data_IF_965978494558
#
_entry.id   IF_965978494558
#
_cell.length_a   1.000
_cell.length_b   1.000
_cell.length_c   1.000
_cell.angle_alpha   90.00
_cell.angle_beta   90.00
_cell.angle_gamma   90.00
#
_symmetry.space_group_name_H-M   'P 1'
#
loop_
_entity.id
_entity.type
_entity.pdbx_description
1 polymer ?
#
# COMPACT_ATOMS: atom_id res chain seq x y z
N UNK A 1 -16.29 3.83 -3.49
CA UNK A 1 -15.49 4.80 -2.70
C UNK A 1 -15.58 4.24 -1.10
N UNK A 2 -14.73 4.41 0.04
CA UNK A 2 -14.95 3.64 1.07
C UNK A 2 -16.05 4.71 1.85
N UNK A 3 -17.44 4.12 2.40
CA UNK A 3 -18.38 4.47 2.93
C UNK A 3 -18.39 4.31 4.72
N UNK A 4 -19.32 5.06 5.17
CA UNK A 4 -19.55 4.73 6.37
C UNK A 4 -20.24 3.05 6.46
N UNK A 5 -20.46 2.10 7.45
CA UNK A 5 -21.42 1.36 7.75
C UNK A 5 -22.75 2.49 7.89
N UNK A 6 -24.07 2.00 7.71
CA UNK A 6 -25.17 2.29 8.41
C UNK A 6 -26.02 1.65 9.31
N UNK A 7 -26.88 2.52 10.08
CA UNK A 7 -27.19 2.19 11.54
C UNK A 7 -27.13 0.68 11.33
N UNK A 8 -27.91 -0.04 10.31
CA UNK A 8 -28.21 -1.40 10.27
C UNK A 8 -27.05 -2.18 10.43
N UNK A 9 -25.76 -1.77 9.55
CA UNK A 9 -24.52 -2.61 9.55
C UNK A 9 -23.79 -2.56 10.69
N UNK A 10 -23.77 -1.24 11.50
CA UNK A 10 -22.62 -0.88 12.34
C UNK A 10 -23.55 -1.79 13.76
N UNK A 11 -25.21 -1.66 13.94
CA UNK A 11 -25.31 -2.27 14.44
C UNK A 11 -24.82 -4.41 14.82
N UNK A 12 -25.00 -4.79 13.03
CA UNK A 12 -24.43 -5.70 12.92
C UNK A 12 -22.67 -6.46 13.49
N UNK A 13 -21.88 -5.31 13.08
CA UNK A 13 -20.93 -4.64 13.69
C UNK A 13 -20.23 -5.09 15.07
N UNK A 14 -21.26 -4.10 15.64
CA UNK A 14 -21.28 -3.98 17.10
C UNK A 14 -21.78 -5.43 17.55
N UNK A 15 -22.31 -6.29 17.22
CA UNK A 15 -22.84 -7.44 17.88
C UNK A 15 -21.90 -8.28 17.77
N UNK A 16 -20.54 -8.10 16.66
CA UNK A 16 -19.92 -9.18 16.72
C UNK A 16 -18.69 -8.38 17.37
N UNK A 17 -18.67 -7.49 17.83
CA UNK A 17 -17.58 -6.55 18.61
C UNK A 17 -17.26 -6.79 20.21
N UNK A 18 -16.46 -6.62 20.75
CA UNK A 18 -16.70 -6.83 22.26
C UNK A 18 -16.41 -5.19 23.02
N UNK A 19 -16.92 -4.30 22.40
CA UNK A 19 -16.98 -2.81 22.57
C UNK A 19 -17.91 -2.18 21.75
N UNK A 20 -18.46 -1.34 22.03
CA UNK A 20 -19.17 -0.47 21.12
C UNK A 20 -18.05 0.44 20.22
N UNK A 21 -18.57 0.38 19.04
CA UNK A 21 -17.92 0.87 18.03
C UNK A 21 -18.66 2.07 17.52
N UNK A 22 -17.80 2.83 17.06
CA UNK A 22 -18.50 3.79 16.09
C UNK A 22 -18.39 4.20 14.49
N UNK A 23 -19.63 4.42 13.84
CA UNK A 23 -19.26 4.05 12.30
C UNK A 23 -18.22 4.92 11.54
N UNK A 24 -17.43 5.78 12.18
CA UNK A 24 -15.98 6.57 11.67
C UNK A 24 -14.82 5.38 11.74
N UNK A 25 -14.69 4.87 12.54
CA UNK A 25 -14.01 3.62 12.79
C UNK A 25 -13.46 2.63 11.49
N UNK A 26 -14.69 2.43 10.67
CA UNK A 26 -14.65 1.74 9.51
C UNK A 26 -14.78 2.30 8.20
N UNK A 27 -14.23 1.61 7.15
CA UNK A 27 -14.28 1.14 5.32
C UNK A 27 -15.46 0.72 5.64
N UNK A 28 -16.81 0.61 4.53
CA UNK A 28 -17.09 -0.53 4.25
C UNK A 28 -17.31 -0.07 2.56
N UNK A 29 -17.02 -0.45 2.21
CA UNK A 29 -16.56 -1.05 0.55
C UNK A 29 -18.07 -1.99 -0.05
N UNK A 30 -18.82 -1.22 -1.19
CA UNK A 30 -19.79 -2.08 -1.85
C UNK A 30 -19.07 -3.11 -2.72
N UNK A 31 -19.33 -4.65 -2.62
CA UNK A 31 -19.34 -5.51 -3.98
C UNK A 31 -19.73 -6.58 -4.88
N UNK A 32 -19.30 -6.44 -5.42
CA UNK A 32 -19.87 -7.98 -6.58
C UNK A 32 -19.30 -9.23 -6.44
N UNK A 33 -18.84 -10.15 -5.79
CA UNK A 33 -18.48 -11.17 -5.32
C UNK A 33 -18.56 -12.49 -6.20
N UNK A 34 -19.66 -12.56 -6.86
CA UNK A 34 -20.12 -13.58 -7.20
C UNK A 34 -21.48 -13.58 -8.68
N UNK A 35 -21.19 -14.20 -9.75
CA UNK A 35 -22.78 -13.95 -10.73
C UNK A 35 -22.59 -15.24 -11.50
N UNK A 36 -23.91 -15.93 -11.59
CA UNK A 36 -24.44 -17.15 -12.45
C UNK A 36 -24.11 -17.10 -14.17
N UNK A 37 -23.56 -15.66 -14.72
CA UNK A 37 -23.53 -15.73 -16.06
C UNK A 37 -22.50 -15.64 -16.84
N UNK A 38 -21.21 -15.36 -16.18
CA UNK A 38 -19.99 -15.28 -16.62
C UNK A 38 -19.33 -16.56 -16.41
N UNK A 39 -18.62 -16.93 -17.22
CA UNK A 39 -17.85 -18.19 -17.63
C UNK A 39 -16.60 -17.98 -16.89
N UNK A 40 -15.55 -18.42 -16.11
CA UNK A 40 -14.45 -18.77 -15.04
C UNK A 40 -13.50 -19.07 -16.05
N UNK A 41 -12.10 -18.68 -15.82
CA UNK A 41 -10.81 -18.83 -16.42
C UNK A 41 -10.70 -20.94 -16.18
N UNK A 42 -11.69 -21.01 -15.26
CA UNK A 42 -11.75 -22.75 -15.37
C UNK A 42 -12.55 -23.46 -16.37
N UNK A 43 -13.32 -23.00 -16.54
CA UNK A 43 -14.25 -23.59 -17.39
C UNK A 43 -15.32 -23.59 -16.82
N UNK A 44 -16.30 -22.83 -15.56
CA UNK A 44 -17.31 -23.14 -15.26
C UNK A 44 -18.07 -21.89 -15.33
N UNK A 45 -19.60 -22.19 -14.86
CA UNK A 45 -20.57 -21.10 -14.24
C UNK A 45 -20.87 -21.64 -13.19
N UNK A 46 -20.92 -20.47 -12.04
CA UNK A 46 -21.83 -20.65 -11.33
C UNK A 46 -23.32 -20.88 -10.97
N UNK A 47 -23.81 -21.71 -10.35
CA UNK A 47 -25.05 -22.24 -10.72
C UNK A 47 -25.89 -21.00 -10.02
N UNK A 48 -27.24 -20.65 -10.61
CA UNK A 48 -27.81 -20.08 -9.82
C UNK A 48 -28.32 -20.63 -8.47
N UNK A 49 -28.23 -21.69 -7.95
CA UNK A 49 -28.64 -22.24 -6.31
C UNK A 49 -27.20 -21.86 -5.93
N UNK A 50 -26.12 -22.01 -6.50
CA UNK A 50 -25.41 -21.80 -5.44
C UNK A 50 -25.05 -20.34 -5.32
N UNK A 51 -25.07 -19.86 -5.97
CA UNK A 51 -25.43 -17.90 -5.96
C UNK A 51 -26.25 -17.48 -4.89
N UNK A 52 -27.69 -18.51 -4.87
CA UNK A 52 -28.53 -18.05 -3.41
C UNK A 52 -28.00 -18.56 -2.40
N UNK A 53 -27.28 -19.68 -1.88
CA UNK A 53 -26.47 -20.33 -1.01
C UNK A 53 -25.25 -19.58 -0.11
N UNK A 54 -24.68 -18.80 -1.47
CA UNK A 54 -23.45 -18.06 -1.02
C UNK A 54 -24.28 -16.57 -0.43
N UNK A 55 -25.73 -15.81 -0.69
CA UNK A 55 -26.47 -15.30 0.11
C UNK A 55 -26.78 -15.91 1.30
N UNK A 56 -27.35 -16.96 1.56
CA UNK A 56 -27.61 -17.46 2.53
C UNK A 56 -26.24 -17.53 3.83
N UNK A 57 -25.12 -17.73 2.76
CA UNK A 57 -24.11 -17.85 3.91
C UNK A 57 -23.45 -16.37 4.34
N UNK A 58 -23.94 -15.60 3.85
CA UNK A 58 -23.62 -14.16 4.03
C UNK A 58 -24.49 -13.50 5.21
N UNK A 59 -25.40 -14.30 5.51
CA UNK A 59 -26.55 -13.58 6.11
C UNK A 59 -26.07 -14.50 7.32
N UNK A 60 -25.82 -15.31 7.42
CA UNK A 60 -24.93 -15.92 9.09
C UNK A 60 -24.39 -15.59 9.40
N UNK A 61 -23.37 -14.42 8.74
CA UNK A 61 -22.40 -13.02 9.71
C UNK A 61 -21.20 -14.12 10.30
N UNK A 62 -20.58 -15.37 8.88
CA UNK A 62 -19.71 -15.98 9.24
C UNK A 62 -18.58 -15.95 8.82
N UNK A 63 -18.70 -14.79 7.05
CA UNK A 63 -17.63 -14.74 6.36
C UNK A 63 -16.80 -13.66 6.52
N UNK A 64 -15.51 -14.36 6.21
CA UNK A 64 -14.18 -13.66 6.65
C UNK A 64 -13.74 -13.02 5.22
N UNK A 65 -13.12 -12.05 5.45
CA UNK A 65 -12.53 -11.18 4.58
C UNK A 65 -10.96 -11.48 5.04
N UNK A 66 -10.04 -12.39 3.86
CA UNK A 66 -8.88 -12.40 3.90
C UNK A 66 -7.97 -12.09 2.24
N UNK A 67 -6.82 -11.72 2.19
CA UNK A 67 -5.79 -11.63 1.32
C UNK A 67 -5.53 -12.74 0.61
N UNK A 68 -5.42 -12.86 -1.04
CA UNK A 68 -4.79 -14.06 -1.68
C UNK A 68 -4.50 -15.61 -0.77
N UNK A 69 -5.69 -16.20 -0.90
CA UNK A 69 -6.19 -17.13 -0.37
C UNK A 69 -5.11 -18.20 0.44
N UNK A 70 -4.70 -17.28 1.05
CA UNK A 70 -3.22 -18.13 2.13
C UNK A 70 -4.37 -17.71 3.64
N UNK A 71 -4.00 -18.79 4.15
CA UNK A 71 -4.62 -19.04 5.89
C UNK A 71 -4.12 -18.23 6.50
N UNK A 72 -4.06 -16.94 6.50
CA UNK A 72 -3.57 -15.99 6.88
C UNK A 72 -5.11 -15.20 8.07
N UNK A 73 -5.04 -14.65 9.08
CA UNK A 73 -5.46 -13.79 9.74
C UNK A 73 -6.47 -12.72 9.00
N UNK A 74 -8.18 -12.46 9.29
CA UNK A 74 -8.34 -11.52 8.42
C UNK A 74 -8.78 -10.38 8.85
N UNK A 75 -8.33 -9.32 7.89
CA UNK A 75 -8.44 -8.16 7.86
C UNK A 75 -10.22 -7.37 8.19
N UNK A 76 -10.75 -8.35 7.69
CA UNK A 76 -12.39 -7.99 8.18
C UNK A 76 -13.23 -8.98 7.43
N UNK A 77 -14.55 -8.47 7.68
CA UNK A 77 -15.69 -9.20 7.40
C UNK A 77 -16.83 -9.09 6.12
N UNK A 78 -17.34 -9.88 5.67
CA UNK A 78 -18.17 -9.96 4.69
C UNK A 78 -19.96 -9.20 5.96
N UNK A 79 -21.02 -8.57 4.98
CA UNK A 79 -22.13 -8.25 5.80
C UNK A 79 -23.21 -8.78 4.65
N UNK A 80 -24.33 -8.93 5.45
CA UNK A 80 -25.70 -9.53 4.28
C UNK A 80 -25.45 -9.04 3.13
N UNK A 81 -25.83 -9.47 2.09
CA UNK A 81 -25.80 -9.03 0.52
C UNK A 81 -27.31 -9.23 -0.37
N UNK A 82 -27.63 -8.49 -0.81
CA UNK A 82 -28.56 -9.11 -1.68
C UNK A 82 -28.09 -9.61 -2.93
N UNK A 83 -29.07 -10.09 -3.46
CA UNK A 83 -28.96 -10.88 -5.21
C UNK A 83 -29.63 -9.94 -6.01
N UNK A 84 -29.14 -9.51 -7.06
CA UNK A 84 -29.44 -8.56 -8.07
C UNK A 84 -29.68 -9.25 -9.48
N UNK A 85 -30.98 -8.84 -10.21
CA UNK A 85 -31.25 -9.71 -11.45
C UNK A 85 -30.42 -8.05 -12.50
N UNK A 86 -29.76 -8.18 -13.31
CA UNK A 86 -28.92 -7.54 -14.02
C UNK A 86 -28.85 -7.82 -15.51
N UNK A 87 -28.61 -6.71 -16.64
CA UNK A 87 -28.59 -6.85 -17.65
C UNK A 87 -27.18 -7.22 -17.94
N UNK A 88 -27.54 -8.45 -18.59
CA UNK A 88 -25.75 -9.44 -19.10
C UNK A 88 -24.68 -9.19 -19.81
N UNK A 89 -23.61 -8.50 -19.76
CA UNK A 89 -23.26 -7.94 -20.69
C UNK A 89 -22.77 -9.33 -21.63
N UNK A 90 -22.00 -9.33 -23.04
CA UNK A 90 -21.30 -9.70 -24.42
C UNK A 90 -20.73 -10.97 -23.45
N UNK A 91 -20.91 -12.40 -23.95
CA UNK A 91 -20.24 -13.48 -23.74
C UNK A 91 -21.20 -14.16 -22.24
N UNK A 92 -22.05 -13.62 -21.72
CA UNK A 92 -22.90 -14.07 -20.79
C UNK A 92 -23.56 -15.77 -21.40
N UNK A 93 -23.49 -16.63 -20.30
CA UNK A 93 -24.35 -18.02 -20.66
C UNK A 93 -25.90 -17.39 -20.45
N UNK A 94 -26.94 -17.15 -21.69
CA UNK A 94 -27.97 -17.41 -21.62
C UNK A 94 -28.76 -17.75 -20.68
N UNK A 95 -30.24 -17.49 -20.28
CA UNK A 95 -30.88 -17.78 -19.34
C UNK A 95 -30.46 -17.02 -17.96
N UNK A 96 -29.43 -16.84 -17.81
CA UNK A 96 -28.99 -16.56 -16.69
C UNK A 96 -28.51 -14.59 -16.66
N UNK A 97 -28.93 -14.20 -15.00
CA UNK A 97 -28.95 -12.74 -14.88
C UNK A 97 -28.54 -12.59 -13.55
N UNK A 98 -28.10 -13.63 -12.59
CA UNK A 98 -27.74 -13.10 -11.08
C UNK A 98 -26.91 -12.91 -10.84
N UNK A 99 -26.51 -11.88 -10.31
CA UNK A 99 -25.15 -11.18 -9.45
C UNK A 99 -25.51 -11.12 -7.89
N UNK A 100 -24.76 -11.84 -7.14
CA UNK A 100 -24.46 -11.17 -5.69
C UNK A 100 -23.87 -10.07 -5.78
N UNK A 101 -24.34 -9.28 -4.99
CA UNK A 101 -23.99 -8.05 -4.40
C UNK A 101 -24.12 -7.70 -2.29
N UNK A 102 -22.78 -7.85 -1.94
CA UNK A 102 -22.55 -7.70 -0.63
C UNK A 102 -21.24 -6.58 -0.39
N UNK A 103 -21.83 -6.21 0.65
CA UNK A 103 -20.84 -5.21 1.20
C UNK A 103 -19.93 -5.93 2.33
N UNK A 104 -18.39 -5.55 2.37
CA UNK A 104 -17.35 -5.44 3.79
C UNK A 104 -17.20 -4.42 4.51
N UNK A 105 -16.95 -5.07 5.54
CA UNK A 105 -16.20 -3.83 6.41
C UNK A 105 -15.24 -3.87 6.91
N UNK A 106 -13.78 -3.09 7.26
CA UNK A 106 -12.62 -3.36 7.49
C UNK A 106 -12.17 -2.01 8.97
N UNK A 107 -11.86 -2.91 9.80
CA UNK A 107 -11.42 -1.42 11.04
C UNK A 107 -10.15 -0.80 10.50
N UNK A 108 -10.37 0.53 10.37
CA UNK A 108 -9.38 1.53 10.33
C UNK A 108 -8.23 1.15 10.92
N UNK A 109 -7.37 1.71 10.24
CA UNK A 109 -5.72 1.60 11.26
C UNK A 109 -4.99 0.23 11.75
N UNK A 110 -6.12 -0.66 11.34
CA UNK A 110 -5.77 -2.07 11.74
C UNK A 110 -4.26 -2.90 11.06
N UNK A 111 -3.59 -3.40 11.55
CA UNK A 111 -2.68 -3.84 10.92
C UNK A 111 -2.51 -5.66 11.27
N UNK A 112 -3.00 -6.43 10.36
CA UNK A 112 -2.89 -7.78 10.42
C UNK A 112 -2.19 -8.55 9.89
N UNK A 113 -0.79 -9.24 10.26
CA UNK A 113 -0.05 -9.93 9.85
C UNK A 113 0.97 -8.85 8.75
N UNK A 114 0.99 -8.99 7.58
CA UNK A 114 1.89 -7.88 6.40
C UNK A 114 1.00 -7.47 5.94
N UNK A 115 -0.53 -7.21 6.36
CA UNK A 115 -1.72 -6.39 6.12
C UNK A 115 -2.09 -5.20 6.34
N UNK A 116 -2.10 -3.47 6.36
CA UNK A 116 -3.02 -2.39 6.98
C UNK A 116 -4.11 -2.19 6.13
N UNK A 117 -4.97 -1.74 6.51
CA UNK A 117 -6.26 -1.63 6.02
C UNK A 117 -6.36 -0.69 5.46
N UNK A 118 -5.68 0.33 5.98
CA UNK A 118 -5.88 2.14 5.09
C UNK A 118 -4.70 1.74 4.25
N UNK A 119 -3.55 0.97 4.14
CA UNK A 119 -3.55 1.01 2.71
C UNK A 119 -4.08 0.04 1.72
N UNK A 120 -4.75 -0.67 1.68
CA UNK A 120 -5.84 -1.82 1.83
C UNK A 120 -6.77 -0.82 0.88
N UNK A 121 -7.36 -0.24 1.99
CA UNK A 121 -8.45 0.87 1.49
C UNK A 121 -7.88 2.22 0.52
N UNK A 122 -6.63 2.29 0.51
CA UNK A 122 -6.29 3.39 -0.64
C UNK A 122 -6.03 2.93 -2.17
N UNK A 123 -5.64 1.71 -1.70
CA UNK A 123 -5.10 0.33 -3.25
C UNK A 123 -6.92 0.35 -3.79
N UNK A 124 -7.72 0.18 -2.82
CA UNK A 124 -9.01 -0.16 -3.51
C UNK A 124 -9.86 0.88 -3.94
N UNK A 125 -9.99 2.41 -3.34
CA UNK A 125 -10.09 3.34 -4.00
C UNK A 125 -9.61 4.49 -5.30
N UNK A 126 -7.95 3.82 -5.16
CA UNK A 126 -7.21 4.06 -6.30
C UNK A 126 -7.19 2.97 -7.53
N UNK A 127 -8.54 1.46 -6.96
CA UNK A 127 -8.76 1.11 -8.44
C UNK A 127 -7.11 0.04 -8.67
N UNK A 128 -6.51 0.01 -8.03
CA UNK A 128 -5.39 -0.92 -7.94
C UNK A 128 -5.60 -2.41 -7.21
N UNK A 129 -6.69 -2.51 -6.49
CA UNK A 129 -7.36 -3.93 -5.85
C UNK A 129 -8.27 -3.76 -6.01
N UNK A 130 -9.10 -4.72 -7.00
CA UNK A 130 -10.38 -4.58 -7.23
C UNK A 130 -11.16 -6.03 -7.70
N UNK A 131 -10.31 -6.74 -7.82
CA UNK A 131 -10.66 -8.38 -8.03
C UNK A 131 -11.21 -9.28 -6.66
N UNK A 132 -12.00 -9.87 -6.56
CA UNK A 132 -12.00 -11.16 -5.48
C UNK A 132 -12.16 -12.69 -6.06
N UNK A 133 -12.19 -12.91 -5.23
CA UNK A 133 -11.95 -14.44 -5.42
C UNK A 133 -13.03 -15.31 -4.32
N UNK A 134 -13.36 -16.30 -4.90
CA UNK A 134 -14.55 -17.33 -3.85
C UNK A 134 -14.04 -18.55 -4.09
N UNK A 135 -13.81 -18.49 -2.43
CA UNK A 135 -13.55 -20.14 -1.91
C UNK A 135 -15.01 -20.68 -1.79
N UNK A 136 -15.71 -21.69 -2.54
CA UNK A 136 -16.58 -22.82 -2.23
C UNK A 136 -16.39 -23.84 -1.59
N UNK A 137 -17.52 -24.63 -1.20
CA UNK A 137 -17.32 -26.16 -0.60
C UNK A 137 -18.33 -26.62 -0.57
N UNK A 138 -18.57 -28.19 -1.24
CA UNK A 138 -19.49 -28.88 -1.33
C UNK A 138 -19.64 -28.56 -2.92
N UNK A 139 -20.75 -28.50 -3.83
CA UNK A 139 -21.31 -28.48 -5.10
C UNK A 139 -21.32 -29.41 -5.70
N UNK A 140 -22.28 -29.58 -6.69
CA UNK A 140 -22.42 -30.21 -8.04
C UNK A 140 -21.88 -29.80 -9.62
N UNK A 141 -20.92 -30.15 -9.79
CA UNK A 141 -19.77 -29.23 -10.90
C UNK A 141 -21.16 -30.75 -12.14
N UNK A 142 -22.12 -29.85 -12.86
CA UNK A 142 -23.12 -30.51 -13.60
C UNK A 142 -22.05 -30.04 -14.80
N UNK A 143 -21.84 -31.28 -16.09
CA UNK A 143 -21.55 -30.75 -17.51
C UNK A 143 -22.16 -30.19 -18.43
N UNK A 144 -22.40 -29.34 -18.70
CA UNK A 144 -23.33 -28.38 -19.52
C UNK A 144 -23.78 -29.13 -21.25
N UNK A 145 -22.89 -30.39 -21.46
CA UNK A 145 -22.57 -31.30 -22.74
C UNK A 145 -23.63 -32.37 -22.63
N UNK A 146 -22.95 -33.12 -21.27
CA UNK A 146 -24.12 -34.11 -20.98
C UNK A 146 -25.41 -34.25 -19.58
N UNK A 147 -24.97 -33.53 -18.88
CA UNK A 147 -25.94 -33.22 -17.72
C UNK A 147 -25.20 -34.58 -16.39
N UNK A 148 -24.04 -34.90 -16.57
CA UNK A 148 -23.25 -36.04 -15.79
C UNK A 148 -22.59 -35.05 -14.80
N UNK A 149 -22.25 -35.64 -13.36
CA UNK A 149 -21.07 -35.04 -12.71
C UNK A 149 -19.87 -34.69 -13.30
N UNK A 150 -19.07 -33.94 -13.48
CA UNK A 150 -17.67 -34.15 -13.94
C UNK A 150 -16.69 -34.17 -13.45
N UNK A 151 -16.95 -34.96 -12.08
CA UNK A 151 -15.67 -35.70 -11.21
C UNK A 151 -16.02 -37.24 -11.63
N UNK A 152 -17.27 -37.72 -12.28
CA UNK A 152 -17.78 -39.17 -12.20
C UNK A 152 -17.25 -39.26 -13.52
N UNK A 153 -16.44 -40.16 -14.11
CA UNK A 153 -16.14 -40.53 -15.30
C UNK A 153 -16.94 -41.69 -15.86
N UNK A 154 -17.85 -42.36 -15.16
CA UNK A 154 -19.15 -43.31 -15.41
C UNK A 154 -20.61 -42.43 -15.79
N UNK A 155 -20.29 -41.28 -14.92
CA UNK A 155 -21.49 -39.91 -15.17
C UNK A 155 -21.18 -39.51 -16.41
N UNK A 156 -19.62 -38.97 -16.92
CA UNK A 156 -19.21 -37.90 -17.53
C UNK A 156 -18.05 -37.94 -18.17
N UNK A 157 -17.91 -38.38 -19.49
CA UNK A 157 -16.16 -38.34 -20.11
C UNK A 157 -15.76 -36.82 -20.70
N UNK A 158 -16.62 -35.86 -20.66
CA UNK A 158 -15.85 -34.58 -21.03
C UNK A 158 -15.23 -33.87 -20.71
N UNK A 159 -14.09 -33.04 -20.80
CA UNK A 159 -13.38 -32.47 -20.32
C UNK A 159 -13.37 -31.01 -20.34
N UNK A 160 -13.56 -29.88 -18.72
CA UNK A 160 -14.02 -28.80 -19.65
C UNK A 160 -12.54 -28.02 -20.15
N UNK A 161 -13.09 -27.20 -21.42
CA UNK A 161 -12.37 -26.29 -21.87
C UNK A 161 -11.96 -27.00 -22.92
N UNK A 162 -11.98 -28.64 -23.65
CA UNK A 162 -11.95 -29.25 -24.69
C UNK A 162 -13.43 -28.92 -25.57
N UNK A 163 -13.22 -29.02 -26.51
CA UNK A 163 -14.59 -28.86 -27.77
C UNK A 163 -14.78 -30.14 -28.03
N UNK A 164 -15.87 -30.66 -28.04
CA UNK A 164 -16.73 -31.99 -28.84
C UNK A 164 -18.20 -31.29 -29.40
N UNK A 165 -17.99 -32.09 -30.70
CA UNK A 165 -19.11 -31.60 -32.06
C UNK A 165 -19.19 -30.07 -31.85
N UNK A 166 -18.07 -29.19 -32.10
CA UNK A 166 -18.30 -27.64 -31.92
C UNK A 166 -18.81 -26.97 -30.89
N UNK A 167 -18.85 -27.36 -29.97
CA UNK A 167 -18.82 -27.29 -28.14
C UNK A 167 -17.61 -27.38 -27.83
N UNK A 168 -17.65 -25.94 -26.90
CA UNK A 168 -16.62 -26.00 -25.90
C UNK A 168 -17.43 -26.68 -24.40
N UNK A 169 -16.50 -27.78 -23.86
CA UNK A 169 -17.01 -28.60 -22.59
C UNK A 169 -16.96 -27.29 -21.56
N UNK A 170 -17.88 -27.03 -20.96
CA UNK A 170 -17.79 -26.21 -19.50
C UNK A 170 -18.84 -26.89 -18.68
N UNK A 171 -19.45 -26.62 -17.22
CA UNK A 171 -19.63 -27.16 -16.28
C UNK A 171 -20.53 -26.24 -15.54
N UNK A 172 -21.18 -25.96 -14.82
CA UNK A 172 -22.11 -25.38 -13.99
C UNK A 172 -22.19 -26.19 -12.42
N UNK A 173 -21.42 -25.42 -11.46
CA UNK A 173 -21.59 -25.74 -10.36
C UNK A 173 -23.02 -25.35 -9.54
N UNK A 174 -23.80 -26.07 -9.30
CA UNK A 174 -25.29 -26.41 -8.54
C UNK A 174 -24.46 -26.37 -7.08
N UNK A 175 -25.58 -25.92 -6.19
CA UNK A 175 -25.51 -26.07 -4.55
C UNK A 175 -24.37 -25.91 -3.91
N UNK A 176 -23.04 -25.24 -4.21
CA UNK A 176 -22.10 -25.11 -3.62
C UNK A 176 -22.64 -24.11 -2.47
N UNK A 177 -21.50 -23.97 -1.95
CA UNK A 177 -21.53 -22.82 -0.36
C UNK A 177 -20.70 -22.40 0.26
N UNK A 178 -21.18 -20.68 0.06
CA UNK A 178 -19.35 -20.13 0.38
C UNK A 178 -18.78 -20.22 1.58
N UNK A 179 -17.40 -20.12 1.42
CA UNK A 179 -16.10 -20.71 2.19
C UNK A 179 -15.61 -19.42 2.90
N UNK A 180 -15.16 -18.57 1.74
CA UNK A 180 -14.66 -17.11 1.91
C UNK A 180 -14.60 -16.53 0.39
N UNK A 181 -14.90 -15.10 1.11
CA UNK A 181 -14.47 -14.23 -0.61
C UNK A 181 -13.68 -13.58 -0.17
N UNK A 182 -11.81 -12.83 -0.15
CA UNK A 182 -10.81 -12.67 -0.05
C UNK A 182 -10.35 -11.66 -1.63
N UNK A 183 -9.52 -10.63 -1.10
CA UNK A 183 -9.01 -9.34 -2.15
C UNK A 183 -8.29 -10.30 -2.85
N UNK A 184 -7.45 -10.38 -4.29
CA UNK A 184 -6.76 -10.91 -4.77
C UNK A 184 -6.87 -10.04 -6.00
N UNK A 185 -5.08 -10.29 -6.38
CA UNK A 185 -4.57 -9.96 -8.03
C UNK A 185 -5.56 -9.59 -9.21
N UNK A 186 -5.84 -11.24 -9.29
CA UNK A 186 -6.21 -11.56 -10.48
C UNK A 186 -7.25 -12.63 -9.64
N UNK A 187 -8.75 -12.30 -10.28
CA UNK A 187 -9.94 -12.91 -9.79
C UNK A 187 -10.10 -14.10 -10.96
N UNK A 188 -10.45 -14.98 -10.55
CA UNK A 188 -10.97 -16.22 -11.57
C UNK A 188 -12.50 -15.99 -12.64
N UNK A 189 -13.01 -15.25 -11.61
CA UNK A 189 -14.54 -15.22 -12.42
C UNK A 189 -14.67 -13.65 -12.29
N UNK A 190 -15.08 -13.38 -14.24
CA UNK A 190 -15.17 -12.05 -14.50
C UNK A 190 -16.35 -11.36 -13.74
N UNK A 191 -16.11 -9.93 -13.71
CA UNK A 191 -17.13 -9.29 -12.99
C UNK A 191 -17.28 -9.84 -11.71
N UNK A 192 -16.56 -10.71 -10.46
CA UNK A 192 -16.19 -10.29 -9.37
C UNK A 192 -15.03 -9.55 -8.90
N UNK A 193 -15.74 -8.64 -8.65
CA UNK A 193 -14.91 -7.22 -8.27
C UNK A 193 -15.58 -6.22 -7.36
N UNK A 194 -14.42 -5.34 -6.81
CA UNK A 194 -15.81 -4.50 -6.21
C UNK A 194 -16.37 -3.68 -6.64
N UNK A 195 -16.97 -2.95 -6.47
CA UNK A 195 -18.27 -2.02 -7.11
C UNK A 195 -17.24 -0.59 -7.31
N UNK A 196 -17.40 -0.24 -8.54
CA UNK A 196 -17.16 1.27 -9.01
C UNK A 196 -17.98 2.07 -8.63
N UNK A 197 -18.00 3.15 -8.53
CA UNK A 197 -19.25 3.94 -8.46
C UNK A 197 -19.49 4.51 -9.97
N UNK A 198 -21.22 4.41 -9.91
CA UNK A 198 -21.47 4.61 -11.20
C UNK A 198 -20.67 4.99 -12.56
N UNK A 199 -20.37 3.98 -13.36
CA UNK A 199 -19.48 4.42 -14.33
C UNK A 199 -18.41 3.31 -14.14
N UNK A 200 -18.55 1.90 -14.85
CA UNK A 200 -17.38 1.01 -15.23
C UNK A 200 -18.20 -0.17 -16.44
N UNK A 201 -17.65 0.45 -17.70
CA UNK A 201 -17.65 -0.39 -18.90
C UNK A 201 -16.46 -0.75 -19.33
N UNK A 202 -15.71 -1.12 -18.02
CA UNK A 202 -14.45 -1.70 -18.28
C UNK A 202 -14.08 -2.83 -19.64
N UNK A 203 -14.29 -2.90 -21.01
CA UNK A 203 -14.19 -3.69 -21.78
C UNK A 203 -13.70 -4.85 -21.17
N UNK A 204 -14.41 -6.25 -21.06
CA UNK A 204 -13.84 -6.99 -21.00
C UNK A 204 -13.15 -7.88 -21.99
N UNK A 205 -12.58 -8.64 -21.33
CA UNK A 205 -10.84 -9.27 -22.16
C UNK A 205 -10.98 -9.35 -23.46
N UNK A 206 -9.90 -8.62 -24.10
CA UNK A 206 -9.39 -8.95 -25.83
C UNK A 206 -9.51 -10.29 -26.03
N UNK A 207 -10.70 -10.46 -26.62
CA UNK A 207 -10.46 -11.72 -27.99
C UNK A 207 -9.39 -12.59 -28.04
N UNK A 208 -8.01 -11.96 -27.95
CA UNK A 208 -6.94 -12.63 -27.65
C UNK A 208 -6.61 -13.29 -26.61
N UNK A 209 -7.47 -12.94 -25.50
CA UNK A 209 -7.51 -13.84 -24.26
C UNK A 209 -8.15 -15.26 -24.70
N UNK A 210 -9.10 -15.15 -25.39
CA UNK A 210 -9.91 -17.02 -25.63
C UNK A 210 -8.94 -17.40 -26.64
N UNK A 211 -7.92 -17.21 -27.55
CA UNK A 211 -7.31 -17.43 -28.33
C UNK A 211 -5.74 -18.11 -27.57
N UNK A 212 -5.10 -17.37 -26.83
CA UNK A 212 -4.02 -17.57 -25.79
C UNK A 212 -5.12 -18.84 -24.72
N UNK A 213 -5.95 -19.06 -24.34
CA UNK A 213 -7.18 -19.93 -23.50
C UNK A 213 -6.76 -21.21 -24.00
N UNK A 214 -7.45 -21.44 -25.74
CA UNK A 214 -7.06 -22.33 -26.33
C UNK A 214 -5.54 -22.58 -26.22
N UNK A 215 -4.75 -21.78 -27.00
CA UNK A 215 -3.49 -22.48 -26.59
C UNK A 215 -2.99 -22.91 -25.20
N UNK A 216 -3.23 -22.30 -24.55
CA UNK A 216 -3.12 -23.52 -22.93
C UNK A 216 -3.64 -24.66 -22.91
N UNK A 217 -4.77 -24.32 -23.34
CA UNK A 217 -5.76 -25.81 -22.88
C UNK A 217 -5.20 -26.58 -24.37
N UNK A 218 -4.55 -26.98 -25.43
CA UNK A 218 -4.31 -27.47 -25.95
C UNK A 218 -2.79 -28.13 -25.98
N UNK A 219 -2.41 -27.06 -25.36
CA UNK A 219 -0.70 -27.21 -24.35
C UNK A 219 -0.93 -27.59 -23.26
N UNK A 220 -1.37 -28.07 -22.50
CA UNK A 220 -1.76 -28.68 -21.15
C UNK A 220 -3.40 -29.03 -20.34
N UNK A 221 -3.73 -30.15 -21.08
CA UNK A 221 -4.48 -30.65 -20.60
C UNK A 221 -5.20 -31.33 -19.45
N UNK A 222 -3.91 -31.58 -18.74
CA UNK A 222 -3.96 -32.20 -17.47
C UNK A 222 -4.18 -30.85 -16.20
N UNK A 223 -3.91 -29.78 -16.14
CA UNK A 223 -4.09 -28.74 -14.89
C UNK A 223 -5.61 -29.05 -14.45
N UNK A 224 -6.65 -29.30 -14.98
CA UNK A 224 -8.03 -29.45 -14.54
C UNK A 224 -8.04 -31.11 -13.89
N UNK A 225 -7.69 -32.04 -14.57
CA UNK A 225 -7.77 -33.41 -13.64
C UNK A 225 -6.56 -33.09 -12.20
N UNK A 226 -5.66 -32.76 -12.59
CA UNK A 226 -4.61 -32.83 -11.40
C UNK A 226 -5.39 -31.69 -10.00
N UNK A 227 -6.02 -31.01 -10.05
CA UNK A 227 -6.30 -30.07 -9.43
C UNK A 227 -7.99 -30.55 -8.47
N UNK A 228 -9.02 -30.97 -8.88
CA UNK A 228 -10.28 -31.66 -8.66
C UNK A 228 -9.46 -33.22 -8.09
N UNK A 229 -8.84 -33.87 -8.79
CA UNK A 229 -8.13 -35.19 -8.00
C UNK A 229 -7.48 -35.24 -6.82
N UNK A 230 -6.37 -34.20 -6.77
CA UNK A 230 -6.28 -33.76 -5.44
C UNK A 230 -7.03 -33.57 -4.08
N UNK A 231 -7.94 -32.84 -4.14
CA UNK A 231 -8.79 -32.35 -3.44
C UNK A 231 -9.92 -33.52 -2.42
N UNK A 232 -10.00 -34.44 -4.24
CA UNK A 232 -10.73 -35.74 -3.69
C UNK A 232 -10.12 -36.59 -2.89
N UNK A 233 -8.67 -36.69 -3.52
CA UNK A 233 -7.75 -37.94 -2.78
C UNK A 233 -8.14 -37.68 -1.37
N UNK A 234 -7.53 -36.17 -1.06
CA UNK A 234 -7.83 -35.62 0.71
C UNK A 234 -9.02 -36.32 1.04
N UNK A 235 -9.72 -36.00 0.88
CA UNK A 235 -11.54 -36.34 1.60
C UNK A 235 -11.39 -37.95 1.41
N UNK A 236 -11.44 -38.76 0.44
CA UNK A 236 -11.68 -40.08 0.42
C UNK A 236 -10.42 -40.68 1.25
N UNK A 237 -9.06 -40.57 1.06
CA UNK A 237 -8.77 -41.48 2.48
C UNK A 237 -9.05 -40.94 3.84
N UNK A 238 -9.66 -39.78 4.59
CA UNK A 238 -10.43 -39.89 5.35
C UNK A 238 -12.01 -40.88 5.91
N UNK A 239 -13.11 -41.18 4.54
CA UNK A 239 -13.85 -41.68 4.74
C UNK A 239 -13.88 -42.80 4.18
N UNK A 240 -13.98 -44.17 4.63
CA UNK A 240 -14.39 -45.24 3.94
C UNK A 240 -13.12 -46.63 3.93
N UNK A 241 -13.23 -47.28 5.25
CA UNK A 241 -12.32 -48.96 5.50
C UNK A 241 -12.26 -49.99 4.51
N UNK A 242 -12.23 -49.09 2.70
CA UNK A 242 -11.91 -50.41 2.03
C UNK A 242 -10.67 -49.76 1.70
N UNK A 243 -9.39 -50.80 1.63
CA UNK A 243 -8.30 -50.91 0.79
C UNK A 243 -8.35 -51.19 -0.22
N UNK A 244 -8.94 -49.76 -1.23
CA UNK A 244 -8.10 -49.46 -2.68
C UNK A 244 -6.68 -49.94 -2.97
N UNK A 245 -6.39 -50.81 -3.43
CA UNK A 245 -5.21 -51.69 -3.57
C UNK A 245 -4.36 -50.65 -4.67
N UNK A 246 -4.08 -50.22 -3.95
CA UNK A 246 -2.87 -48.83 -4.91
C UNK A 246 -1.74 -49.25 -5.72
N UNK A 247 -1.40 -50.69 -5.88
CA UNK A 247 -0.47 -51.25 -6.49
C UNK A 247 -1.76 -51.05 -7.84
N UNK A 248 -2.76 -51.64 -7.67
CA UNK A 248 -2.99 -51.84 -8.83
C UNK A 248 -3.95 -50.80 -9.76
N UNK A 249 -3.73 -49.68 -9.14
CA UNK A 249 -4.45 -48.29 -9.40
C UNK A 249 -3.21 -48.13 -10.24
N UNK A 250 -1.76 -47.81 -9.60
CA UNK A 250 -0.46 -47.60 -10.50
C UNK A 250 -0.40 -48.18 -11.32
N UNK A 251 -0.51 -49.94 -11.62
CA UNK A 251 -0.51 -50.40 -12.38
C UNK A 251 -1.60 -49.93 -13.81
N UNK A 252 -2.60 -49.87 -13.87
CA UNK A 252 -3.39 -49.01 -14.85
C UNK A 252 -3.05 -48.15 -15.00
N UNK A 253 -2.65 -46.88 -14.30
CA UNK A 253 -2.10 -45.77 -14.72
C UNK A 253 -1.08 -45.40 -15.30
N UNK A 254 -0.27 -46.58 -15.20
CA UNK A 254 1.14 -47.02 -15.68
C UNK A 254 1.06 -47.29 -17.02
N UNK A 255 0.15 -47.98 -17.64
CA UNK A 255 -0.44 -48.92 -18.69
C UNK A 255 -0.87 -47.57 -19.73
N UNK A 256 -1.87 -46.75 -18.94
CA UNK A 256 -2.48 -45.62 -19.58
C UNK A 256 -1.22 -44.45 -20.34
N UNK A 257 -0.29 -44.43 -19.38
CA UNK A 257 0.81 -43.32 -19.68
C UNK A 257 1.77 -44.38 -20.90
N UNK A 258 1.71 -45.15 -20.55
CA UNK A 258 2.81 -46.02 -21.30
C UNK A 258 2.38 -45.89 -22.99
N UNK A 259 0.83 -46.25 -23.12
CA UNK A 259 0.73 -46.37 -24.90
C UNK A 259 0.05 -44.64 -25.16
N UNK A 260 0.93 -43.72 -24.26
CA UNK A 260 0.40 -42.17 -24.95
C UNK A 260 1.29 -40.99 -24.84
N UNK A 261 2.83 -41.82 -24.60
CA UNK A 261 3.55 -41.44 -24.33
C UNK A 261 4.86 -41.38 -25.47
N UNK A 262 5.77 -40.31 -25.70
CA UNK A 262 6.82 -40.19 -26.78
C UNK A 262 8.26 -40.89 -26.07
N UNK A 263 8.83 -41.59 -27.07
CA UNK A 263 9.81 -42.61 -26.34
C UNK A 263 10.65 -42.05 -25.28
N UNK A 264 11.29 -43.11 -24.31
CA UNK A 264 11.88 -42.78 -23.29
C UNK A 264 13.22 -42.14 -23.48
N UNK A 265 14.08 -41.83 -25.07
CA UNK A 265 15.08 -41.13 -24.99
C UNK A 265 15.05 -39.62 -24.75
N UNK A 266 13.88 -39.01 -25.40
CA UNK A 266 13.66 -37.85 -25.08
C UNK A 266 13.57 -37.20 -23.99
N UNK A 267 13.12 -37.57 -22.36
CA UNK A 267 12.85 -37.21 -21.39
C UNK A 267 14.02 -36.87 -20.78
N UNK A 268 15.25 -38.23 -21.30
CA UNK A 268 16.49 -37.94 -20.30
C UNK A 268 17.09 -36.68 -20.79
N UNK A 269 16.92 -35.88 -21.83
CA UNK A 269 17.56 -34.66 -22.44
C UNK A 269 16.75 -33.77 -21.70
N UNK A 270 15.37 -33.70 -21.79
CA UNK A 270 14.86 -32.76 -21.37
C UNK A 270 14.82 -32.22 -19.95
N UNK A 271 14.77 -33.78 -19.22
CA UNK A 271 15.48 -33.84 -17.72
C UNK A 271 16.91 -32.41 -17.41
N UNK A 272 17.95 -33.22 -18.41
CA UNK A 272 19.23 -32.96 -18.50
C UNK A 272 19.00 -30.89 -18.94
N UNK A 273 18.21 -30.64 -19.25
CA UNK A 273 18.35 -29.41 -19.87
C UNK A 273 17.14 -28.51 -18.97
N UNK A 274 16.59 -29.15 -18.54
CA UNK A 274 16.07 -28.14 -16.90
C UNK A 274 17.02 -28.11 -16.12
N UNK A 275 17.72 -29.32 -15.50
CA UNK A 275 18.86 -28.65 -14.74
C UNK A 275 19.90 -28.19 -15.03
N UNK A 276 20.23 -28.13 -16.46
CA UNK A 276 21.08 -27.06 -16.78
C UNK A 276 20.34 -25.68 -16.67
N UNK A 277 19.37 -25.18 -17.10
CA UNK A 277 18.35 -24.29 -16.47
C UNK A 277 18.17 -23.78 -15.36
N UNK A 278 18.02 -24.75 -14.39
CA UNK A 278 17.62 -24.57 -13.22
C UNK A 278 19.08 -24.39 -11.97
N UNK A 279 20.22 -24.70 -12.33
CA UNK A 279 21.51 -24.69 -12.42
C UNK A 279 22.27 -23.03 -12.89
N UNK A 280 21.86 -22.75 -13.87
CA UNK A 280 22.00 -21.24 -14.52
C UNK A 280 21.03 -20.68 -13.47
N UNK A 281 20.16 -20.33 -13.16
CA UNK A 281 19.21 -19.44 -12.58
C UNK A 281 19.74 -19.32 -10.92
N UNK A 282 19.88 -20.51 -10.40
CA UNK A 282 20.60 -20.51 -9.15
C UNK A 282 22.04 -19.94 -8.94
N UNK A 283 22.33 -19.82 -10.03
CA UNK A 283 24.03 -19.18 -10.21
C UNK A 283 24.03 -17.41 -10.46
N UNK A 284 22.87 -17.32 -10.83
CA UNK A 284 22.02 -15.86 -11.35
C UNK A 284 21.83 -15.57 -10.10
N UNK A 285 21.00 -15.97 -9.15
CA UNK A 285 20.05 -15.67 -8.06
C UNK A 285 21.47 -15.47 -6.73
N UNK A 286 22.20 -16.44 -6.90
CA UNK A 286 23.54 -16.14 -6.42
C UNK A 286 24.42 -14.94 -6.14
N UNK A 287 25.03 -14.39 -7.52
CA UNK A 287 24.88 -13.26 -7.85
C UNK A 287 24.28 -11.91 -7.27
N UNK A 288 22.94 -11.74 -8.31
CA UNK A 288 22.03 -10.63 -7.46
C UNK A 288 22.19 -10.83 -5.87
N UNK A 289 21.87 -11.82 -4.97
CA UNK A 289 22.02 -11.91 -3.33
C UNK A 289 23.45 -11.33 -3.23
N UNK A 290 24.42 -11.54 -3.65
CA UNK A 290 26.11 -10.55 -3.56
C UNK A 290 26.03 -9.39 -3.88
N UNK A 291 25.35 -8.90 -5.09
CA UNK A 291 25.17 -7.51 -5.62
C UNK A 291 24.43 -7.07 -4.61
N UNK A 292 23.05 -7.03 -4.20
CA UNK A 292 22.18 -7.13 -2.79
C UNK A 292 23.09 -6.88 -1.79
N UNK A 293 23.71 -7.62 -1.16
CA UNK A 293 24.22 -7.16 -0.02
C UNK A 293 25.51 -6.48 0.12
N UNK A 294 26.33 -5.83 -1.00
CA UNK A 294 27.19 -4.66 -1.47
C UNK A 294 26.15 -3.76 -1.35
N UNK A 295 24.83 -3.32 -1.98
CA UNK A 295 24.10 -2.39 -1.86
C UNK A 295 23.86 -2.00 -0.83
N UNK A 296 23.02 -2.88 0.13
CA UNK A 296 23.14 -2.66 1.11
C UNK A 296 23.93 -1.91 2.43
N UNK A 297 25.41 -2.45 2.16
CA UNK A 297 26.45 -1.76 2.42
C UNK A 297 27.23 -0.79 2.62
N UNK A 298 27.07 -0.19 0.93
CA UNK A 298 27.23 1.28 0.25
C UNK A 298 25.72 2.06 1.12
N UNK A 299 24.48 1.74 1.40
CA UNK A 299 23.35 2.34 2.02
C UNK A 299 24.03 2.89 2.99
N UNK A 300 24.17 2.15 4.18
CA UNK A 300 24.79 1.90 5.62
C UNK A 300 25.36 3.10 5.51
N UNK A 301 26.57 3.10 4.97
CA UNK A 301 27.65 3.94 5.16
C UNK A 301 27.41 5.59 4.01
N UNK A 302 26.28 5.52 3.27
CA UNK A 302 25.73 6.74 2.56
C UNK A 302 24.77 7.47 3.68
N UNK A 303 24.22 6.68 4.88
CA UNK A 303 22.98 6.94 5.64
C UNK A 303 24.14 7.79 6.85
N UNK A 304 25.54 7.10 7.56
CA UNK A 304 26.18 7.78 8.50
C UNK A 304 26.85 8.25 8.09
N UNK A 305 27.46 8.91 6.85
CA UNK A 305 28.02 10.35 6.03
C UNK A 305 27.21 11.58 6.29
N UNK A 306 25.76 11.01 5.83
CA UNK A 306 24.57 12.32 5.88
C UNK A 306 24.42 12.71 7.50
N UNK A 307 24.40 11.78 8.34
CA UNK A 307 24.48 11.90 9.74
C UNK A 307 25.92 13.07 10.01
N UNK A 308 26.31 12.36 10.11
CA UNK A 308 27.92 13.42 10.31
C UNK A 308 27.24 14.72 9.47
N UNK A 309 27.14 15.06 8.32
CA UNK A 309 26.83 15.99 7.56
C UNK A 309 25.98 17.05 8.13
N UNK A 310 24.69 16.11 8.60
CA UNK A 310 23.18 17.19 9.48
C UNK A 310 24.04 17.60 10.77
N UNK A 311 25.16 17.02 11.43
CA UNK A 311 25.26 17.33 12.30
C UNK A 311 26.36 18.42 12.40
N UNK A 312 27.12 18.82 11.46
CA UNK A 312 27.85 19.78 10.99
C UNK A 312 27.38 20.76 10.29
N UNK A 313 26.08 20.18 9.78
CA UNK A 313 24.97 21.42 9.34
C UNK A 313 24.54 22.09 10.89
N UNK A 314 23.68 21.60 12.00
CA UNK A 314 23.60 22.28 12.98
C UNK A 314 24.08 22.54 13.99
N UNK A 315 25.51 22.17 13.80
CA UNK A 315 26.46 23.05 14.38
C UNK A 315 26.67 24.22 14.15
N UNK A 316 26.96 24.50 12.45
CA UNK A 316 27.27 25.85 11.69
C UNK A 316 25.89 26.56 11.80
N UNK A 317 24.46 26.33 11.66
CA UNK A 317 23.57 26.84 12.49
C UNK A 317 23.71 27.74 13.56
N UNK A 318 24.04 27.18 15.07
CA UNK A 318 24.49 27.59 15.77
C UNK A 318 25.45 28.54 16.02
N UNK A 319 26.56 28.57 15.51
CA UNK A 319 27.21 29.67 15.18
C UNK A 319 27.13 30.68 14.52
N UNK A 320 26.54 30.34 13.43
CA UNK A 320 25.84 31.96 12.52
C UNK A 320 24.70 32.47 14.01
N UNK A 321 23.89 32.17 15.12
CA UNK A 321 23.23 32.10 15.57
C UNK A 321 23.63 33.02 16.80
N UNK A 322 24.75 32.15 16.86
CA UNK A 322 25.68 33.52 18.35
C UNK A 322 26.36 34.48 17.59
N UNK A 323 26.72 34.35 16.49
CA UNK A 323 27.68 35.38 15.45
C UNK A 323 26.42 36.60 15.53
N UNK A 324 25.62 36.33 14.66
CA UNK A 324 23.94 37.36 14.84
C UNK A 324 23.80 37.84 15.74
N UNK A 325 23.83 37.24 17.32
CA UNK A 325 23.50 37.63 18.55
C UNK A 325 24.46 38.98 19.10
N UNK A 326 26.03 38.30 18.85
CA UNK A 326 27.10 38.92 18.58
C UNK A 326 27.10 40.55 18.12
N UNK A 327 26.60 40.22 16.90
CA UNK A 327 26.75 41.69 16.12
C UNK A 327 25.71 42.36 16.32
N UNK A 328 24.47 41.99 16.69
CA UNK A 328 23.39 42.91 17.60
C UNK A 328 23.53 43.61 19.04
N UNK A 329 24.27 42.81 19.74
CA UNK A 329 24.83 43.66 20.75
C UNK A 329 26.03 44.76 20.67
N UNK A 330 27.01 44.56 19.62
CA UNK A 330 27.75 45.24 19.00
C UNK A 330 26.66 46.69 18.95
N UNK A 331 26.03 46.50 17.71
CA UNK A 331 24.89 47.64 17.01
C UNK A 331 24.57 48.41 17.83
N UNK A 332 23.80 47.82 19.08
CA UNK A 332 23.21 48.42 20.58
C UNK A 332 24.60 49.17 20.74
N UNK A 333 25.59 48.54 21.45
CA UNK A 333 26.79 49.34 22.10
C UNK A 333 27.35 50.56 21.03
N UNK A 334 27.86 51.00 20.21
CA UNK A 334 27.53 51.73 19.18
C UNK A 334 26.84 52.90 19.16
N UNK A 335 25.81 52.30 18.65
CA UNK A 335 24.56 53.86 19.06
C UNK A 335 24.28 53.95 20.34
N UNK A 336 24.88 53.37 21.30
CA UNK A 336 24.65 53.92 22.74
C UNK A 336 25.85 54.84 22.53
N UNK A 337 26.93 54.64 22.15
CA UNK A 337 27.98 55.50 22.17
C UNK A 337 28.21 56.80 21.44
N UNK A 338 27.24 56.97 20.10
CA UNK A 338 27.10 57.61 19.29
C UNK A 338 26.08 58.90 19.76
N UNK A 339 24.91 58.12 20.41
CA UNK A 339 24.27 59.13 21.29
C UNK A 339 25.13 59.88 22.58
N UNK A 340 25.33 59.39 23.29
CA UNK A 340 26.74 59.73 23.88
C UNK A 340 27.28 60.82 23.43
N UNK A 341 28.26 60.49 22.50
CA UNK A 341 29.37 61.36 22.08
C UNK A 341 29.04 62.79 21.19
N UNK A 342 27.23 62.72 20.01
CA UNK A 342 27.16 63.37 19.07
C UNK A 342 25.45 63.90 18.89
N UNK A 343 24.65 63.35 20.34
CA UNK A 343 23.45 64.16 20.77
C UNK A 343 22.79 63.96 19.95
N UNK A 344 22.71 65.01 19.52
CA UNK A 344 21.36 65.16 18.21
C UNK A 344 21.70 65.26 16.98
N UNK A 345 22.96 65.15 17.14
CA UNK A 345 23.90 64.76 15.47
C UNK A 345 24.18 63.65 14.91
N UNK A 346 23.59 62.62 16.17
CA UNK A 346 23.41 61.05 15.61
C UNK A 346 22.30 60.60 14.77
N UNK A 347 22.79 60.38 13.48
CA UNK A 347 21.49 59.81 12.80
C UNK A 347 21.62 58.26 12.50
N UNK A 348 20.81 57.61 13.63
CA UNK A 348 20.99 56.07 13.72
C UNK A 348 20.34 55.22 12.52
N UNK A 349 19.28 56.11 11.72
CA UNK A 349 18.78 55.30 10.43
C UNK A 349 19.62 55.39 9.32
N UNK A 350 20.40 56.68 8.88
CA UNK A 350 21.94 56.39 8.28
C UNK A 350 22.93 56.03 8.66
N UNK A 351 23.42 55.42 10.16
CA UNK A 351 24.17 54.48 10.06
C UNK A 351 23.88 52.75 9.87
N UNK A 352 22.65 52.59 10.28
CA UNK A 352 22.53 51.50 10.23
C UNK A 352 21.98 50.81 8.89
N UNK A 353 21.69 52.02 7.82
CA UNK A 353 21.70 51.78 6.35
C UNK A 353 23.14 51.54 6.25
N UNK A 354 24.43 52.27 6.37
CA UNK A 354 25.14 51.97 6.22
C UNK A 354 25.74 50.49 6.67
N UNK A 355 25.72 49.87 8.28
CA UNK A 355 26.09 48.49 8.49
C UNK A 355 25.26 47.52 7.61
N UNK A 356 24.00 47.73 7.45
CA UNK A 356 23.26 46.44 7.00
C UNK A 356 23.78 46.29 5.22
N UNK A 357 24.46 47.51 4.79
CA UNK A 357 25.02 47.69 3.41
C UNK A 357 26.60 46.19 3.43
N UNK A 358 26.88 46.20 4.12
CA UNK A 358 28.36 45.39 4.30
C UNK A 358 27.50 43.97 4.87
N UNK A 359 28.83 42.92 4.62
CA UNK A 359 28.55 41.99 5.27
C UNK A 359 28.85 41.43 6.62
N UNK A 360 28.59 40.13 7.13
CA UNK A 360 28.74 40.35 8.59
C UNK A 360 30.46 40.33 8.72
N UNK A 361 31.45 39.78 8.37
CA UNK A 361 32.78 39.81 8.78
C UNK A 361 33.12 41.71 8.54
N UNK A 362 32.70 42.34 7.65
CA UNK A 362 33.24 43.58 7.81
C UNK A 362 32.31 44.54 8.48
N UNK A 363 30.90 44.03 9.06
CA UNK A 363 30.13 44.63 10.10
C UNK A 363 30.73 44.93 11.14
N UNK A 364 31.53 43.49 11.40
CA UNK A 364 32.34 43.36 12.67
C UNK A 364 33.01 43.80 13.00
N UNK A 365 34.19 44.26 11.92
CA UNK A 365 35.23 45.11 11.82
C UNK A 365 34.81 46.39 12.22
N UNK A 366 34.29 46.81 11.37
CA UNK A 366 33.50 48.15 11.38
C UNK A 366 33.41 48.61 12.92
N UNK A 367 31.83 48.03 13.31
CA UNK A 367 31.59 47.93 14.52
C UNK A 367 32.72 48.00 15.69
N UNK A 368 33.78 47.40 15.28
CA UNK A 368 34.61 47.26 16.57
C UNK A 368 35.60 48.09 16.73
N UNK A 369 36.07 48.75 15.48
CA UNK A 369 36.75 49.67 14.74
C UNK A 369 35.84 51.00 15.77
N UNK A 370 34.88 51.04 14.94
CA UNK A 370 34.50 52.77 15.31
C UNK A 370 34.24 52.49 17.10
N UNK A 371 33.24 51.38 18.00
CA UNK A 371 33.43 51.36 19.29
C UNK A 371 34.65 51.81 19.68
N UNK A 372 35.51 51.22 19.26
CA UNK A 372 37.03 51.41 19.87
C UNK A 372 37.27 53.21 19.88
N UNK A 373 37.14 53.28 18.85
CA UNK A 373 37.80 55.03 18.82
C UNK A 373 36.85 56.08 19.67
N UNK A 374 35.35 55.26 19.50
CA UNK A 374 34.41 56.35 20.31
C UNK A 374 34.57 55.80 21.74
N UNK A 375 34.72 54.55 22.25
CA UNK A 375 34.96 54.55 23.84
C UNK A 375 36.55 55.58 24.12
N UNK A 376 37.77 55.67 23.54
CA UNK A 376 38.63 56.28 23.67
C UNK A 376 38.38 58.04 23.39
N UNK A 377 37.75 58.70 22.36
CA UNK A 377 37.01 60.13 22.28
C UNK A 377 36.40 60.21 23.60
N UNK A 378 35.29 59.51 24.24
CA UNK A 378 34.39 59.18 24.87
C UNK A 378 35.72 59.36 26.63
N UNK A 379 36.50 58.98 26.64
CA UNK A 379 37.43 59.05 27.89
C UNK A 379 38.10 60.51 27.58
N UNK A 380 38.58 60.59 26.69
CA UNK A 380 38.97 62.26 26.32
C UNK A 380 38.38 62.81 26.81
N UNK A 381 37.55 63.02 26.59
CA UNK A 381 36.25 64.48 26.70
C UNK A 381 35.78 64.05 28.73
N UNK A 382 36.01 62.97 29.01
CA UNK A 382 35.31 62.95 30.15
C UNK A 382 36.69 63.36 31.27
N UNK A 383 38.21 63.29 30.96
CA UNK A 383 39.14 64.03 31.17
C UNK A 383 39.42 65.06 30.97
N UNK A 384 38.94 65.86 30.20
CA UNK A 384 39.37 67.27 30.04
C UNK A 384 38.18 67.77 30.66
N UNK A 385 36.62 67.69 31.22
CA UNK A 385 35.91 67.95 31.97
C UNK A 385 36.57 67.70 33.47
N UNK A 386 36.99 67.06 33.92
CA UNK A 386 37.57 66.95 35.38
C UNK A 386 38.96 67.68 35.38
N UNK A 387 39.36 68.20 34.29
CA UNK A 387 40.47 69.66 34.36
C UNK A 387 39.96 71.03 34.58
N UNK A 388 38.75 71.07 34.51
CA UNK A 388 38.21 72.56 35.07
C UNK A 388 38.61 73.60 33.67
N UNK A 389 38.40 73.24 32.65
CA UNK A 389 38.14 74.26 31.55
C UNK A 389 36.66 74.67 31.35
N UNK A 390 35.98 75.22 32.82
CA UNK A 390 35.05 76.43 32.43
C UNK A 390 34.95 77.08 31.13
N UNK A 391 34.70 77.17 30.04
CA UNK A 391 34.12 77.92 29.12
C UNK A 391 32.83 76.53 28.01
N UNK A 392 31.66 76.96 28.66
CA UNK A 392 30.33 76.69 28.38
C UNK A 392 29.54 75.51 28.55
N UNK A 393 30.52 73.91 29.09
CA UNK A 393 29.74 72.71 29.29
C UNK A 393 29.81 72.49 30.56
N UNK A 394 28.34 73.25 31.25
CA UNK A 394 28.14 72.94 32.96
C UNK A 394 26.83 71.53 32.60
N UNK A 395 27.08 70.72 31.68
CA UNK A 395 25.95 69.95 31.70
C UNK A 395 26.75 68.22 32.07
N UNK A 396 28.20 68.14 31.27
CA UNK A 396 28.65 66.96 31.37
C UNK A 396 28.84 65.95 32.43
N UNK A 397 28.99 66.55 33.82
CA UNK A 397 29.07 65.42 35.07
C UNK A 397 28.47 65.17 35.44
N UNK A 398 26.64 64.71 35.05
CA UNK A 398 25.76 64.52 35.25
C UNK A 398 25.29 63.02 34.27
N UNK A 399 26.09 62.90 33.05
CA UNK A 399 26.05 61.99 31.78
C UNK A 399 26.69 60.37 31.96
N UNK A 400 27.14 60.75 33.37
CA UNK A 400 28.13 59.42 33.04
C UNK A 400 27.68 58.27 34.25
N UNK A 401 26.64 58.81 35.11
CA UNK A 401 26.51 57.90 36.10
C UNK A 401 25.25 56.78 35.50
N UNK A 402 25.15 56.66 33.87
CA UNK A 402 23.89 56.28 33.90
C UNK A 402 24.00 55.51 32.55
N UNK A 403 25.26 54.53 32.80
CA UNK A 403 25.12 53.06 31.70
C UNK A 403 23.72 51.93 31.99
N UNK A 404 23.32 52.68 33.02
CA UNK A 404 22.27 51.60 33.40
C UNK A 404 20.59 52.40 33.04
N UNK A 405 20.20 53.26 32.25
CA UNK A 405 19.10 54.12 32.81
C UNK A 405 18.42 54.07 30.87
N UNK A 406 17.35 53.31 31.37
CA UNK A 406 17.04 52.67 29.81
C UNK A 406 15.79 53.74 29.57
N UNK A 407 15.07 54.79 30.15
CA UNK A 407 14.66 56.03 29.94
C UNK A 407 14.83 56.46 29.10
N UNK A 408 15.74 57.03 28.33
CA UNK A 408 16.59 57.53 27.13
C UNK A 408 16.21 56.98 25.72
N UNK A 409 15.95 55.66 26.03
CA UNK A 409 15.07 55.20 24.16
C UNK A 409 13.95 55.50 24.25
N UNK A 410 13.69 57.12 23.96
CA UNK A 410 12.09 57.13 23.18
C UNK A 410 12.39 57.25 21.67
N UNK A 411 11.79 56.17 21.42
CA UNK A 411 10.84 55.81 19.97
C UNK A 411 10.38 57.41 19.71
N UNK A 412 10.71 58.07 18.21
CA UNK A 412 9.77 59.15 17.75
C UNK A 412 8.38 58.18 17.41
N UNK A 413 6.96 58.23 17.83
CA UNK A 413 5.74 57.94 16.60
C UNK A 413 6.07 57.81 15.27
#
# INVERSE_FOLDING_TARGET
MARKPTDKELALINRLAKRECSADEFYVFDAKPANDFMLTCYFYYLGTTSIMNFKADLDRERLRLGASHKRDLNFGRWLPGDIASVDTPEGAKKGRSYQLQAPFYMLKGLTVGQYNTDELAKGIEAGTLRDLSIEWNGGKPICDICGGDIRKYDECEHLPGREYDGVVCTFTVENAHLGACDLVDDGGLPLATLAAGDGDSLKLADPGSLENIKKLSAEHPMTGRLVLSLSDIGNNLKEGGNNVNFEEFVKQFSKELAEHYVPKADHDTAVTDLQTQLTTAQTETTKVKEDLAKAQGDLTELTEKSKGISAELDASKDLIRIGETRLNELREEYHKLGVILYEDKWDKEAEDTTLNALDAQKRLEHLTAKITTMKEEAKTRLAKADKGDHTSDRDMTIQYSHLDNPALYRTKK
#
